data_IF_386067418622
#
_entry.id   IF_386067418622
#
_cell.length_a   1.000
_cell.length_b   1.000
_cell.length_c   1.000
_cell.angle_alpha   90.00
_cell.angle_beta   90.00
_cell.angle_gamma   90.00
#
_symmetry.space_group_name_H-M   'P 1'
#
loop_
_entity.id
_entity.type
_entity.pdbx_description
1 polymer ?
#
# COMPACT_ATOMS: atom_id res chain seq x y z
N UNK A 1 -6.76 -35.22 -13.03
CA UNK A 1 -7.28 -33.74 -13.03
C UNK A 1 -7.55 -33.08 -11.76
N UNK A 2 -6.78 -33.71 -10.65
CA UNK A 2 -7.25 -33.44 -9.18
C UNK A 2 -6.16 -32.45 -8.81
N UNK A 3 -5.14 -32.45 -9.09
CA UNK A 3 -3.93 -31.62 -8.04
C UNK A 3 -3.92 -30.07 -8.11
N UNK A 4 -5.45 -29.59 -8.82
CA UNK A 4 -5.05 -27.72 -9.16
C UNK A 4 -6.04 -27.44 -7.82
N UNK A 5 -6.86 -28.46 -7.37
CA UNK A 5 -7.97 -28.20 -6.52
C UNK A 5 -7.39 -28.24 -5.21
N UNK A 6 -6.33 -29.21 -5.05
CA UNK A 6 -5.66 -29.18 -3.41
C UNK A 6 -4.99 -27.84 -3.32
N UNK A 7 -3.99 -27.43 -4.20
CA UNK A 7 -3.33 -26.17 -3.91
C UNK A 7 -3.88 -24.72 -3.83
N UNK A 8 -4.91 -24.85 -4.33
CA UNK A 8 -5.92 -23.40 -4.28
C UNK A 8 -6.57 -23.77 -2.80
N UNK A 9 -6.85 -24.66 -2.16
CA UNK A 9 -7.32 -25.09 -0.91
C UNK A 9 -6.16 -24.78 0.21
N UNK A 10 -5.17 -25.32 0.01
CA UNK A 10 -3.89 -24.91 0.63
C UNK A 10 -3.25 -23.45 0.64
N UNK A 11 -3.42 -22.72 -0.04
CA UNK A 11 -3.42 -21.31 -0.24
C UNK A 11 -4.23 -20.69 0.43
N UNK A 12 -5.38 -20.94 -0.07
CA UNK A 12 -6.79 -20.48 0.92
C UNK A 12 -6.44 -20.72 3.04
N UNK A 13 -6.12 -22.09 3.06
CA UNK A 13 -6.11 -22.11 4.04
C UNK A 13 -4.68 -21.93 4.98
N UNK A 14 -3.39 -21.34 4.18
CA UNK A 14 -2.56 -20.42 4.89
C UNK A 14 -3.01 -19.08 4.65
N UNK A 15 -3.89 -18.51 3.83
CA UNK A 15 -4.58 -16.87 4.31
C UNK A 15 -5.55 -16.97 5.24
N UNK A 16 -6.15 -17.67 5.55
CA UNK A 16 -6.78 -17.45 7.29
C UNK A 16 -6.81 -17.71 8.12
N UNK A 17 -5.41 -18.10 8.90
CA UNK A 17 -5.42 -18.31 10.04
C UNK A 17 -4.71 -16.53 10.71
N UNK A 18 -4.78 -15.42 9.74
CA UNK A 18 -4.61 -13.92 9.78
C UNK A 18 -6.09 -13.66 10.00
N UNK A 19 -6.82 -13.27 11.24
CA UNK A 19 -7.78 -12.44 11.12
C UNK A 19 -7.95 -11.20 10.70
N UNK A 20 -8.33 -11.16 9.50
CA UNK A 20 -8.15 -10.26 8.24
C UNK A 20 -8.95 -9.41 9.27
N UNK A 21 -8.07 -7.97 9.18
CA UNK A 21 -8.21 -6.58 9.78
C UNK A 21 -9.03 -5.77 8.63
N UNK A 22 -10.49 -6.34 8.39
CA UNK A 22 -11.02 -5.14 7.86
C UNK A 22 -11.08 -3.52 8.16
N UNK A 23 -10.92 -3.27 8.79
CA UNK A 23 -9.88 -2.06 9.36
C UNK A 23 -8.76 -1.41 8.50
N UNK A 24 -8.20 -2.11 7.92
CA UNK A 24 -6.94 -1.90 7.01
C UNK A 24 -7.65 -1.93 5.92
N UNK A 25 -8.47 -2.43 5.42
CA UNK A 25 -9.19 -2.21 3.62
C UNK A 25 -9.68 -0.98 3.61
N UNK A 26 -10.62 -0.43 4.67
CA UNK A 26 -11.14 0.85 4.51
C UNK A 26 -10.12 1.67 4.80
N UNK A 27 -9.35 1.72 5.34
CA UNK A 27 -8.27 3.30 5.76
C UNK A 27 -7.41 2.99 3.77
N UNK A 28 -7.73 2.47 2.97
CA UNK A 28 -7.01 2.51 1.52
C UNK A 28 -8.49 3.13 0.68
N UNK A 29 -8.53 4.46 0.84
CA UNK A 29 -8.99 5.10 -0.35
C UNK A 29 -8.06 5.54 -1.40
N UNK A 30 -9.02 6.63 -2.27
CA UNK A 30 -8.37 6.63 -4.15
C UNK A 30 -7.40 7.75 -3.52
N UNK A 31 -7.23 8.42 -2.25
CA UNK A 31 -6.66 9.55 -1.85
C UNK A 31 -4.82 8.54 -1.32
N UNK A 32 -5.23 7.90 -0.81
CA UNK A 32 -4.28 7.26 -0.41
C UNK A 32 -3.81 6.20 -1.47
N UNK A 33 -4.07 5.90 -1.83
CA UNK A 33 -3.19 4.63 -3.49
C UNK A 33 -2.55 5.99 -4.13
N UNK A 34 -3.45 6.66 -4.74
CA UNK A 34 -2.76 8.28 -4.97
C UNK A 34 -1.26 8.46 -4.59
N UNK A 35 -1.40 8.64 -3.29
CA UNK A 35 -0.16 9.19 -2.61
C UNK A 35 1.11 7.82 -2.85
N UNK A 36 0.29 6.40 -2.28
CA UNK A 36 1.73 5.42 -2.64
C UNK A 36 2.18 5.47 -4.30
N UNK A 37 1.10 5.53 -4.83
CA UNK A 37 1.89 5.77 -6.40
C UNK A 37 2.83 6.46 -6.68
N UNK A 38 2.62 8.07 -5.55
CA UNK A 38 4.16 8.84 -6.21
C UNK A 38 5.20 8.31 -5.68
N UNK A 39 5.46 7.24 -4.34
CA UNK A 39 6.69 6.54 -3.46
C UNK A 39 7.13 5.33 -4.56
N UNK A 40 6.01 4.55 -4.99
CA UNK A 40 6.24 3.26 -5.59
C UNK A 40 6.25 3.45 -7.28
N UNK A 41 5.36 4.53 -7.94
CA UNK A 41 5.14 4.44 -9.07
C UNK A 41 3.91 3.70 -9.23
N UNK A 42 4.12 2.69 -10.63
CA UNK A 42 2.49 2.34 -11.31
C UNK A 42 2.14 0.84 -10.27
N UNK A 43 3.46 0.58 -9.99
CA UNK A 43 3.27 -1.27 -9.24
C UNK A 43 4.18 -1.25 -8.05
N UNK A 44 4.03 -2.00 -6.88
CA UNK A 44 5.01 -1.88 -5.96
C UNK A 44 5.57 -3.67 -6.10
N UNK A 45 6.60 -2.81 -6.94
CA UNK A 45 7.57 -4.05 -7.39
C UNK A 45 9.14 -4.40 -6.37
N UNK A 46 9.18 -5.39 -5.79
CA UNK A 46 10.67 -5.45 -4.83
C UNK A 46 11.47 -5.14 -5.64
N UNK A 47 11.90 -5.44 -6.80
CA UNK A 47 12.99 -5.21 -7.81
C UNK A 47 12.96 -3.77 -8.44
N UNK A 48 11.99 -2.88 -8.23
CA UNK A 48 11.91 -1.33 -8.18
C UNK A 48 13.09 -0.44 -7.71
N UNK A 49 14.53 -0.39 -8.15
CA UNK A 49 15.43 0.53 -7.53
C UNK A 49 14.75 2.19 -7.53
N UNK A 50 13.79 2.74 -8.37
CA UNK A 50 13.40 4.23 -8.85
C UNK A 50 12.40 4.40 -7.76
N UNK A 51 12.63 4.02 -5.95
CA UNK A 51 12.01 4.60 -5.33
C UNK A 51 12.11 6.53 -4.98
N UNK A 52 10.49 6.89 -4.93
CA UNK A 52 10.87 8.37 -4.38
C UNK A 52 11.10 8.51 -3.09
N UNK A 53 11.52 9.76 -2.66
CA UNK A 53 11.19 9.88 -1.21
C UNK A 53 10.82 11.60 -1.36
N UNK A 54 9.65 12.08 -0.63
CA UNK A 54 9.21 13.68 -0.09
C UNK A 54 9.63 13.87 1.11
N UNK A 55 9.71 15.04 1.42
CA UNK A 55 9.24 15.94 1.99
C UNK A 55 7.64 16.23 2.45
N UNK A 56 7.24 16.11 3.61
CA UNK A 56 5.79 16.92 3.25
C UNK A 56 5.44 17.80 2.60
N UNK A 57 6.00 18.86 2.84
CA UNK A 57 5.50 20.55 1.52
C UNK A 57 5.95 20.30 0.18
N UNK A 58 6.75 19.04 -0.16
CA UNK A 58 6.88 19.14 -1.47
C UNK A 58 5.80 18.06 -2.00
N UNK A 59 5.67 17.08 -0.99
CA UNK A 59 5.14 15.89 -1.83
C UNK A 59 3.08 16.76 -1.48
N UNK A 60 2.93 17.98 -0.51
CA UNK A 60 1.81 18.55 -1.08
C UNK A 60 1.27 19.62 -2.08
N UNK A 61 2.48 19.88 -2.75
CA UNK A 61 2.54 20.76 -3.76
C UNK A 61 2.37 20.10 -4.75
N UNK A 62 2.83 19.13 -4.61
CA UNK A 62 2.79 18.16 -6.14
C UNK A 62 1.50 17.26 -6.62
N UNK A 63 0.75 17.09 -4.88
CA UNK A 63 -0.93 16.46 -4.97
C UNK A 63 -1.48 17.98 -5.37
N UNK A 64 -1.31 18.85 -5.09
CA UNK A 64 -2.18 20.24 -5.17
C UNK A 64 -1.92 20.16 -6.84
N UNK A 65 -0.89 20.72 -7.39
CA UNK A 65 -0.63 20.65 -8.56
C UNK A 65 -1.52 19.84 -9.84
N UNK A 66 -1.54 18.20 -9.06
CA UNK A 66 -1.86 17.16 -10.08
C UNK A 66 -3.90 17.24 -9.17
N UNK A 67 -4.29 18.50 -8.95
CA UNK A 67 -5.76 18.74 -8.48
C UNK A 67 -6.08 17.67 -7.50
N UNK A 68 -5.80 17.16 -6.45
CA UNK A 68 -5.77 16.81 -5.17
C UNK A 68 -5.65 17.46 -4.37
N UNK A 69 -6.68 18.10 -3.94
CA UNK A 69 -6.97 19.14 -2.96
C UNK A 69 -7.22 18.65 -1.36
N UNK A 70 -6.07 17.94 -0.53
CA UNK A 70 -6.00 17.55 0.51
C UNK A 70 -4.86 18.53 1.51
N UNK A 71 -5.72 18.64 2.23
CA UNK A 71 -4.96 19.60 3.86
C UNK A 71 -3.77 19.08 4.21
N UNK A 72 -2.71 20.40 4.27
CA UNK A 72 -1.45 19.32 5.08
C UNK A 72 -1.19 18.72 6.26
N UNK A 73 -2.05 18.84 6.87
CA UNK A 73 -2.01 18.24 8.38
C UNK A 73 -2.89 16.79 8.43
N UNK A 74 -3.96 16.54 7.52
CA UNK A 74 -4.64 15.56 6.94
C UNK A 74 -3.27 14.20 6.21
N UNK A 75 -2.90 15.01 5.18
CA UNK A 75 -1.90 13.86 4.68
C UNK A 75 -0.41 13.93 5.60
N UNK A 76 -0.13 14.31 6.38
CA UNK A 76 0.88 14.43 7.39
C UNK A 76 0.45 13.17 8.38
N UNK A 77 -1.05 13.15 8.73
CA UNK A 77 -1.99 11.96 9.68
C UNK A 77 -1.79 10.57 8.72
N UNK A 78 -1.66 11.00 7.54
CA UNK A 78 -2.06 9.86 6.32
C UNK A 78 -0.88 9.10 6.15
N UNK A 79 0.31 10.01 6.29
CA UNK A 79 1.68 9.65 5.64
C UNK A 79 2.18 8.89 7.06
N UNK A 80 1.61 9.62 8.13
CA UNK A 80 2.47 8.74 9.70
C UNK A 80 1.32 7.74 9.51
N UNK A 81 0.35 6.68 9.25
CA UNK A 81 -0.52 6.22 9.27
C UNK A 81 0.13 5.17 8.12
N UNK A 82 0.41 5.11 6.83
CA UNK A 82 1.15 4.54 5.82
C UNK A 82 2.79 4.16 6.39
N UNK A 83 3.17 4.97 7.56
CA UNK A 83 4.20 4.28 8.06
C UNK A 83 4.33 3.25 8.86
N UNK A 84 3.46 3.34 9.56
CA UNK A 84 2.78 2.34 10.88
C UNK A 84 2.16 1.36 10.39
N UNK A 85 1.62 1.34 9.02
CA UNK A 85 1.10 0.03 8.43
C UNK A 85 2.31 -0.86 7.38
N UNK A 86 3.59 -0.14 7.06
CA UNK A 86 4.75 -0.56 7.05
C UNK A 86 4.78 -0.46 5.18
N UNK A 87 3.71 0.64 4.56
CA UNK A 87 3.94 1.12 3.30
C UNK A 87 5.11 2.40 2.95
N UNK A 88 5.61 3.00 3.86
CA UNK A 88 6.72 3.74 4.08
C UNK A 88 7.22 3.73 5.41
N UNK A 89 8.64 4.40 5.20
CA UNK A 89 9.66 4.63 6.05
C UNK A 89 9.58 6.24 6.05
N UNK A 90 9.97 6.51 7.56
CA UNK A 90 10.13 7.53 8.18
C UNK A 90 11.54 7.97 8.57
N UNK A 91 12.52 8.62 7.80
CA UNK A 91 13.77 9.78 8.13
C UNK A 91 13.44 10.73 9.45
N UNK A 92 14.61 10.53 10.16
CA UNK A 92 14.36 11.54 11.34
C UNK A 92 15.30 12.02 11.02
N UNK A 93 14.69 13.00 9.91
CA UNK A 93 15.78 14.43 9.53
C UNK A 93 14.89 15.96 9.96
N UNK A 94 15.40 16.93 9.09
CA UNK A 94 14.89 18.09 9.31
C UNK A 94 14.93 18.97 8.22
N UNK A 95 14.10 18.93 7.04
CA UNK A 95 12.86 18.44 6.92
C UNK A 95 12.48 16.88 7.02
N UNK A 96 11.33 16.55 7.55
CA UNK A 96 11.01 15.43 7.74
C UNK A 96 10.60 14.58 6.76
N UNK A 97 11.51 13.58 6.09
CA UNK A 97 11.60 12.77 4.99
C UNK A 97 10.57 11.66 4.74
N UNK A 98 10.03 11.23 3.75
CA UNK A 98 8.79 9.99 3.83
C UNK A 98 9.74 9.27 2.73
N UNK A 99 9.61 7.73 2.82
CA UNK A 99 9.99 7.41 1.27
C UNK A 99 9.25 5.61 1.72
N UNK A 100 9.32 5.05 0.32
CA UNK A 100 9.24 3.76 0.18
C UNK A 100 9.75 2.83 0.96
N UNK A 101 9.60 1.82 1.46
CA UNK A 101 10.20 0.45 2.10
C UNK A 101 10.83 0.14 0.86
N UNK A 102 12.23 -0.03 0.69
CA UNK A 102 12.83 -0.60 0.30
C UNK A 102 13.76 -2.09 0.82
N UNK A 103 13.37 -2.78 1.82
CA UNK A 103 13.75 -4.12 1.96
C UNK A 103 13.08 -5.48 1.49
N UNK A 104 13.39 -5.94 0.66
CA UNK A 104 12.72 -7.40 0.22
C UNK A 104 11.73 -7.43 0.52
N UNK A 105 11.67 -8.28 2.13
CA UNK A 105 11.24 -9.55 2.80
C UNK A 105 9.92 -8.40 3.10
N UNK A 106 9.61 -7.04 3.60
CA UNK A 106 9.22 -5.89 3.95
C UNK A 106 8.12 -5.62 2.37
N UNK A 107 8.61 -5.51 1.17
CA UNK A 107 7.62 -5.81 0.00
C UNK A 107 7.35 -6.87 -0.30
N UNK A 108 7.46 -7.98 0.41
CA UNK A 108 7.20 -8.93 0.16
C UNK A 108 5.42 -8.98 0.64
N UNK A 109 5.56 -8.77 2.28
CA UNK A 109 4.65 -8.49 2.72
C UNK A 109 3.71 -7.60 2.19
N UNK A 110 4.08 -6.43 1.74
CA UNK A 110 2.98 -5.59 1.41
C UNK A 110 2.45 -5.84 0.20
N UNK A 111 3.17 -6.69 -0.85
CA UNK A 111 2.46 -7.40 -1.61
C UNK A 111 1.37 -8.52 -1.72
N UNK A 112 1.35 -9.13 -0.51
CA UNK A 112 0.87 -10.28 -0.16
C UNK A 112 -0.65 -9.40 0.37
N UNK A 113 -0.42 -7.94 1.15
CA UNK A 113 -1.30 -7.32 1.75
C UNK A 113 -2.32 -7.02 0.49
N UNK A 114 -1.61 -6.08 -0.94
CA UNK A 114 -2.27 -5.89 -1.69
C UNK A 114 -3.29 -7.44 -2.39
N UNK A 115 -2.36 -8.20 -2.68
CA UNK A 115 -3.38 -9.66 -3.26
C UNK A 115 -4.35 -9.63 -2.29
N UNK A 116 -4.16 -9.95 -1.30
CA UNK A 116 -5.17 -9.92 -0.05
C UNK A 116 -6.15 -8.86 -0.67
N UNK A 117 -6.01 -7.52 -0.84
CA UNK A 117 -6.92 -6.96 -1.06
C UNK A 117 -7.57 -7.12 -2.44
N UNK A 118 -7.07 -7.33 -3.34
CA UNK A 118 -7.23 -7.46 -4.68
C UNK A 118 -8.54 -8.73 -4.61
N UNK A 119 -8.38 -9.58 -3.52
CA UNK A 119 -9.17 -10.94 -3.48
C UNK A 119 -10.51 -10.39 -2.87
N UNK A 120 -10.88 -9.70 -2.31
CA UNK A 120 -11.66 -8.87 -1.92
C UNK A 120 -12.71 -7.97 -2.61
N UNK A 121 -11.87 -7.31 -3.62
CA UNK A 121 -12.77 -7.00 -4.65
C UNK A 121 -12.85 -7.49 -5.93
N UNK A 122 -11.84 -8.79 -5.91
CA UNK A 122 -12.11 -9.49 -7.06
C UNK A 122 -13.72 -10.58 -6.82
N UNK A 123 -14.31 -10.71 -5.74
CA UNK A 123 -15.53 -11.91 -5.35
C UNK A 123 -16.41 -11.10 -6.01
N UNK A 124 -16.81 -9.67 -6.32
CA UNK A 124 -17.92 -9.12 -6.89
C UNK A 124 -17.63 -9.43 -8.28
N UNK A 125 -17.13 -9.93 -9.38
CA UNK A 125 -17.22 -9.80 -10.79
C UNK A 125 -17.35 -11.04 -11.13
N UNK A 126 -17.48 -11.93 -10.22
CA UNK A 126 -18.16 -14.07 -11.03
C UNK A 126 -19.68 -13.88 -10.23
N UNK A 127 -20.59 -12.96 -9.93
CA UNK A 127 -22.16 -12.99 -9.92
C UNK A 127 -22.82 -12.24 -11.34
N UNK A 128 -22.31 -12.97 -12.62
CA UNK A 128 -22.73 -12.64 -13.70
C UNK A 128 -23.40 -14.23 -14.88
#
# INVERSE_FOLDING_TARGET
MERVSDEKMRILSTVVEDKIDLNFVLKFDVITIKILQKFYGKEIDPLTTDLNSFDLKKLHKLLEIEGLKINIETLRKRLDNLVSLGFLEKVSTYPRIYMAVREIEKVKNIQSKITMLKSFFSIDKNVE
#
